data_IF_201517530129
#
_entry.id   IF_201517530129
#
_cell.length_a   1.000
_cell.length_b   1.000
_cell.length_c   1.000
_cell.angle_alpha   90.00
_cell.angle_beta   90.00
_cell.angle_gamma   90.00
#
_symmetry.space_group_name_H-M   'P 1'
#
loop_
_entity.id
_entity.type
_entity.pdbx_description
1 polymer ?
#
# COMPACT_ATOMS: atom_id res chain seq x y z
N UNK A 1 -5.55 3.39 30.44
CA UNK A 1 -4.99 2.18 29.75
C UNK A 1 -5.03 2.42 28.23
N UNK A 2 -3.85 2.90 27.63
CA UNK A 2 -3.44 3.01 26.02
C UNK A 2 -3.54 1.41 25.48
N UNK A 3 -4.10 1.73 24.73
CA UNK A 3 -3.48 0.13 24.12
C UNK A 3 -2.44 -0.07 23.49
N UNK A 4 -1.56 -0.88 24.03
CA UNK A 4 0.10 -1.11 23.76
C UNK A 4 -0.28 -1.66 22.27
N UNK A 5 0.07 -0.92 21.05
CA UNK A 5 0.00 -2.01 20.13
C UNK A 5 1.06 -2.75 19.57
N UNK A 6 1.29 -3.92 19.83
CA UNK A 6 1.97 -5.21 19.39
C UNK A 6 2.53 -4.65 18.05
N UNK A 7 3.98 -5.45 17.96
CA UNK A 7 4.44 -5.30 16.67
C UNK A 7 3.38 -6.45 15.42
N UNK A 8 2.99 -7.49 16.91
CA UNK A 8 2.00 -8.75 15.48
C UNK A 8 0.51 -7.90 15.26
N UNK A 9 0.36 -6.87 16.13
CA UNK A 9 -1.04 -6.06 15.70
C UNK A 9 -0.95 -5.11 14.40
N UNK A 10 0.35 -4.08 14.77
CA UNK A 10 0.95 -3.57 13.40
C UNK A 10 1.01 -4.34 12.58
N UNK A 11 1.61 -5.97 12.45
CA UNK A 11 1.75 -6.14 10.94
C UNK A 11 0.80 -6.57 10.78
N UNK A 12 -0.25 -7.20 11.21
CA UNK A 12 -1.58 -7.93 11.12
C UNK A 12 -2.58 -6.33 10.19
N UNK A 13 -2.31 -5.29 10.39
CA UNK A 13 -2.88 -3.84 10.12
C UNK A 13 -2.18 -3.77 8.91
N UNK A 14 -1.05 -3.86 8.72
CA UNK A 14 -0.09 -3.15 7.34
C UNK A 14 -0.46 -4.57 6.57
N UNK A 15 -0.56 -6.02 6.91
CA UNK A 15 -0.78 -6.19 5.84
C UNK A 15 -2.25 -6.76 5.13
N UNK A 16 -2.95 -6.19 6.27
CA UNK A 16 -4.48 -6.18 5.81
C UNK A 16 -4.58 -5.08 4.77
N UNK A 17 -4.32 -3.41 5.31
CA UNK A 17 -4.46 -2.22 4.15
C UNK A 17 -3.82 -2.41 2.75
N UNK A 18 -2.87 -3.18 2.72
CA UNK A 18 -2.15 -3.82 1.74
C UNK A 18 -2.84 -4.52 0.39
N UNK A 19 -3.43 -5.39 1.35
CA UNK A 19 -4.30 -6.56 0.85
C UNK A 19 -5.65 -5.49 -0.07
N UNK A 20 -6.16 -4.63 0.61
CA UNK A 20 -7.23 -4.09 0.15
C UNK A 20 -6.52 -2.90 -1.28
N UNK A 21 -5.78 -2.05 -0.74
CA UNK A 21 -5.03 -1.74 -1.75
C UNK A 21 -4.93 -2.45 -3.19
N UNK A 22 -4.35 -3.39 -3.06
CA UNK A 22 -4.04 -4.39 -4.13
C UNK A 22 -5.13 -5.08 -4.50
N UNK A 23 -6.30 -4.95 -4.51
CA UNK A 23 -7.77 -5.56 -5.03
C UNK A 23 -8.46 -4.48 -5.41
N UNK A 24 -8.30 -3.77 -4.78
CA UNK A 24 -9.25 -2.13 -4.89
C UNK A 24 -8.68 -1.07 -6.40
N UNK A 25 -9.69 -0.40 -6.73
CA UNK A 25 -9.18 0.37 -8.11
C UNK A 25 -8.48 1.93 -6.93
N UNK A 26 -6.97 2.16 -7.31
CA UNK A 26 -6.34 2.86 -6.72
C UNK A 26 -7.20 4.18 -6.78
N UNK A 27 -7.94 5.14 -8.01
CA UNK A 27 -8.41 6.00 -8.23
C UNK A 27 -9.94 6.46 -7.11
N UNK A 28 -10.23 5.47 -6.60
CA UNK A 28 -11.11 5.49 -5.93
C UNK A 28 -11.02 5.18 -4.79
N UNK A 29 -9.89 5.15 -4.24
CA UNK A 29 -9.52 4.52 -2.77
C UNK A 29 -9.06 5.92 -2.35
N UNK A 30 -9.68 6.52 -0.96
CA UNK A 30 -8.99 7.20 0.07
C UNK A 30 -8.30 6.23 1.20
N UNK A 31 -7.35 7.33 2.21
CA UNK A 31 -7.27 6.09 3.22
C UNK A 31 -8.15 5.94 4.11
N UNK A 32 -9.17 6.78 4.00
CA UNK A 32 -10.11 6.85 5.27
C UNK A 32 -11.30 5.53 4.55
N UNK A 33 -11.01 5.42 3.38
CA UNK A 33 -11.89 3.84 2.99
C UNK A 33 -11.28 2.94 3.42
N UNK A 34 -9.82 2.58 3.24
CA UNK A 34 -9.16 1.49 3.91
C UNK A 34 -8.99 1.61 4.90
N UNK A 35 -9.13 2.50 5.61
CA UNK A 35 -9.18 2.28 7.08
C UNK A 35 -10.53 1.80 7.81
N UNK A 36 -11.70 2.10 6.81
CA UNK A 36 -12.88 1.70 7.14
C UNK A 36 -13.17 0.26 6.88
N UNK A 37 -12.44 0.18 5.35
CA UNK A 37 -12.59 -1.71 5.29
C UNK A 37 -11.60 -2.31 6.24
N UNK A 38 -10.50 -1.68 6.58
CA UNK A 38 -9.73 -2.74 7.23
C UNK A 38 -9.97 -2.90 9.04
N UNK A 39 -11.04 -1.60 9.13
CA UNK A 39 -11.51 -1.75 10.92
C UNK A 39 -12.60 -2.72 10.71
N UNK A 40 -13.31 -3.02 9.93
CA UNK A 40 -14.29 -3.73 9.84
C UNK A 40 -14.01 -5.46 9.44
N UNK A 41 -12.70 -5.75 8.68
CA UNK A 41 -12.28 -6.84 8.26
C UNK A 41 -11.69 -7.51 9.58
N UNK A 42 -11.00 -6.77 10.16
CA UNK A 42 -10.02 -6.81 11.39
C UNK A 42 -11.28 -7.10 12.99
N UNK A 43 -12.38 -6.36 12.97
CA UNK A 43 -13.00 -6.45 13.96
C UNK A 43 -12.59 -5.39 14.93
N UNK A 44 -12.03 -4.21 14.63
CA UNK A 44 -10.73 -3.67 15.59
C UNK A 44 -11.43 -2.11 15.11
N UNK A 45 -11.51 -0.89 15.87
CA UNK A 45 -11.36 0.46 15.12
C UNK A 45 -10.02 1.29 15.18
N UNK A 46 -9.99 1.20 13.92
CA UNK A 46 -8.87 1.78 13.45
C UNK A 46 -8.70 3.38 13.06
N UNK A 47 -9.79 4.11 13.99
CA UNK A 47 -10.02 5.52 13.91
C UNK A 47 -9.17 6.22 14.96
N UNK A 48 -8.69 5.80 15.56
CA UNK A 48 -7.93 6.45 16.63
C UNK A 48 -6.46 6.16 16.25
N UNK A 49 -5.49 7.36 16.90
CA UNK A 49 -4.41 6.52 17.49
C UNK A 49 -3.98 5.55 18.13
N UNK A 50 -2.90 4.62 17.65
CA UNK A 50 -1.97 4.61 17.24
C UNK A 50 -2.15 3.93 15.87
N UNK A 51 -3.50 3.53 15.42
CA UNK A 51 -3.57 2.74 14.59
C UNK A 51 -3.86 3.86 13.20
N UNK A 52 -4.30 4.50 13.14
CA UNK A 52 -4.52 5.61 11.93
C UNK A 52 -3.11 5.94 11.77
N UNK A 53 -1.76 6.11 12.13
CA UNK A 53 -0.92 6.37 11.67
C UNK A 53 0.17 4.93 11.06
N UNK A 54 -0.81 3.80 11.61
CA UNK A 54 -0.28 2.69 10.74
C UNK A 54 -0.72 2.48 9.71
N UNK A 55 -1.79 2.84 9.24
CA UNK A 55 -2.75 2.96 8.41
C UNK A 55 -2.31 3.90 7.84
N UNK A 56 -1.98 5.27 7.58
CA UNK A 56 -1.11 5.90 7.23
C UNK A 56 0.13 5.46 6.16
N UNK A 57 0.93 4.88 7.04
CA UNK A 57 1.99 4.51 6.67
C UNK A 57 2.12 3.42 5.74
N UNK A 58 1.39 2.78 6.42
CA UNK A 58 1.14 1.16 5.36
C UNK A 58 0.94 1.82 3.74
N UNK A 59 -0.44 2.99 3.76
CA UNK A 59 -0.82 3.48 2.12
C UNK A 59 0.93 3.32 1.56
N UNK A 60 1.12 5.01 1.84
CA UNK A 60 2.18 5.60 1.88
C UNK A 60 3.34 4.58 1.43
N UNK A 61 3.92 3.25 1.99
CA UNK A 61 4.65 2.46 1.58
C UNK A 61 4.09 1.85 0.43
N UNK A 62 2.80 2.02 0.11
CA UNK A 62 2.69 0.83 -0.74
C UNK A 62 2.37 2.15 -2.23
N UNK A 63 2.04 2.80 -1.95
CA UNK A 63 2.09 3.70 -3.52
C UNK A 63 3.47 3.87 -3.90
N UNK A 64 4.63 4.10 -2.61
CA UNK A 64 6.30 4.42 -3.24
C UNK A 64 6.24 3.12 -4.21
N UNK A 65 6.17 1.97 -3.47
CA UNK A 65 6.35 0.48 -4.08
C UNK A 65 5.81 0.45 -5.81
N UNK A 66 4.85 1.33 -5.75
CA UNK A 66 3.83 1.18 -6.91
C UNK A 66 4.93 2.27 -7.51
N UNK A 67 4.90 3.22 -7.34
CA UNK A 67 5.54 4.33 -7.97
C UNK A 67 7.07 3.60 -8.91
N UNK A 68 7.83 3.03 -7.93
CA UNK A 68 9.20 2.58 -8.21
C UNK A 68 8.88 1.29 -8.97
N UNK A 69 7.93 0.89 -8.81
CA UNK A 69 7.82 -0.50 -9.78
C UNK A 69 7.36 0.28 -11.58
N UNK A 70 6.69 0.94 -11.39
CA UNK A 70 5.99 1.82 -12.95
C UNK A 70 7.06 2.44 -13.20
N UNK A 71 8.35 2.93 -13.02
CA UNK A 71 9.55 3.42 -13.25
C UNK A 71 10.59 2.22 -13.50
N UNK A 72 10.92 1.21 -12.67
CA UNK A 72 11.92 0.32 -13.19
C UNK A 72 11.31 -0.22 -14.80
N UNK A 73 9.81 -0.72 -14.93
CA UNK A 73 9.33 -1.06 -15.93
C UNK A 73 9.50 -0.36 -17.34
N UNK A 74 9.21 1.24 -17.00
CA UNK A 74 9.09 1.99 -18.24
C UNK A 74 10.48 1.99 -18.39
N UNK A 75 11.40 2.17 -17.99
CA UNK A 75 13.04 2.00 -18.38
C UNK A 75 13.57 0.66 -18.82
N UNK A 76 12.87 -0.24 -18.85
CA UNK A 76 12.97 -1.72 -18.97
C UNK A 76 13.11 -1.39 -20.73
N UNK A 77 11.50 -1.26 -20.95
CA UNK A 77 10.95 -1.07 -22.14
C UNK A 77 11.70 -0.52 -23.12
N UNK A 78 12.23 1.20 -22.75
CA UNK A 78 12.75 1.62 -23.28
C UNK A 78 14.33 1.19 -23.68
N UNK A 79 14.71 0.85 -23.24
CA UNK A 79 16.19 -0.11 -23.10
C UNK A 79 15.91 -1.61 -24.01
N UNK A 80 15.03 -2.21 -23.89
CA UNK A 80 14.81 -3.12 -25.22
C UNK A 80 14.54 -2.35 -26.33
N UNK A 81 13.40 -1.64 -26.53
CA UNK A 81 13.66 -1.09 -28.06
C UNK A 81 14.81 -0.25 -28.65
N UNK A 82 15.40 0.53 -27.70
CA UNK A 82 16.94 0.57 -28.21
C UNK A 82 17.65 -0.41 -28.72
N UNK A 83 18.27 -1.35 -27.71
CA UNK A 83 18.60 -2.81 -28.37
C UNK A 83 18.47 -3.12 -29.73
N UNK A 84 17.01 -3.55 -29.56
CA UNK A 84 16.40 -3.72 -31.45
C UNK A 84 16.69 -3.21 -32.05
N UNK A 85 16.86 -1.79 -32.38
CA UNK A 85 17.12 -0.46 -33.18
C UNK A 85 18.35 -0.65 -33.68
N UNK A 86 19.38 -0.92 -32.58
CA UNK A 86 20.95 -1.36 -32.83
C UNK A 86 21.26 -2.36 -33.33
N UNK A 87 20.13 -3.77 -33.87
CA UNK A 87 20.77 -5.16 -34.70
C UNK A 87 20.03 -5.26 -35.31
N UNK A 88 19.42 -3.94 -36.49
CA UNK A 88 19.46 -4.02 -37.73
C UNK A 88 20.08 -2.24 -38.60
#
# INVERSE_FOLDING_TARGET
>A
MEPEVSRELEKKIAKRVRKILERENLYQMTEKKVREIASKELEISLVNEPFKAIVNRAVEDFLVKLRNQTQKTSLQVQEEFKAKRRSK
#
